data_IF_518162338895
#
_entry.id   IF_518162338895
#
_cell.length_a   1.000
_cell.length_b   1.000
_cell.length_c   1.000
_cell.angle_alpha   90.00
_cell.angle_beta   90.00
_cell.angle_gamma   90.00
#
_symmetry.space_group_name_H-M   'P 1'
#
loop_
_entity.id
_entity.type
_entity.pdbx_description
1 polymer ?
#
# COMPACT_ATOMS: atom_id res chain seq x y z
N UNK A 1 -10.66 -47.16 34.75
CA UNK A 1 -11.47 -46.74 33.14
C UNK A 1 -11.39 -45.20 32.60
N UNK A 2 -11.72 -44.78 33.53
CA UNK A 2 -11.82 -43.02 33.50
C UNK A 2 -10.27 -42.92 32.95
N UNK A 3 -9.18 -43.12 33.54
CA UNK A 3 -7.71 -42.48 33.01
C UNK A 3 -7.57 -42.70 31.55
N UNK A 4 -8.17 -43.93 31.36
CA UNK A 4 -7.32 -44.57 29.61
C UNK A 4 -8.26 -43.68 29.01
N UNK A 5 -9.56 -43.43 28.92
CA UNK A 5 -10.57 -42.59 28.16
C UNK A 5 -10.14 -41.30 27.97
N UNK A 6 -9.44 -40.69 29.84
CA UNK A 6 -8.74 -39.16 29.41
C UNK A 6 -7.59 -38.87 28.19
N UNK A 7 -5.97 -40.06 28.40
CA UNK A 7 -5.20 -40.11 27.79
C UNK A 7 -5.55 -40.28 25.95
N UNK A 8 -6.86 -41.31 25.85
CA UNK A 8 -6.96 -41.99 24.48
C UNK A 8 -7.66 -40.10 23.83
N UNK A 9 -8.48 -39.47 24.40
CA UNK A 9 -9.10 -38.49 23.83
C UNK A 9 -8.17 -37.28 23.74
N UNK A 10 -7.05 -37.38 24.32
CA UNK A 10 -5.67 -36.11 24.53
C UNK A 10 -4.82 -36.72 23.07
N UNK A 11 -4.89 -37.88 23.28
CA UNK A 11 -4.07 -38.68 22.42
C UNK A 11 -4.78 -38.03 20.78
N UNK A 12 -5.88 -38.28 20.81
CA UNK A 12 -6.96 -38.03 19.48
C UNK A 12 -7.03 -36.71 18.91
N UNK A 13 -7.17 -35.65 19.89
CA UNK A 13 -6.34 -34.11 19.79
C UNK A 13 -5.54 -33.77 19.63
N UNK A 14 -4.58 -34.35 19.68
CA UNK A 14 -3.11 -34.09 18.99
C UNK A 14 -2.85 -34.28 17.89
N UNK A 15 -3.30 -35.79 17.72
CA UNK A 15 -3.10 -36.24 15.86
C UNK A 15 -4.20 -35.14 15.19
N UNK A 16 -5.58 -34.70 15.58
CA UNK A 16 -6.13 -34.39 14.60
C UNK A 16 -5.68 -32.68 14.37
N UNK A 17 -5.16 -31.89 15.55
CA UNK A 17 -4.14 -30.95 15.70
C UNK A 17 -2.84 -30.97 14.24
N UNK A 18 -2.31 -31.90 14.75
CA UNK A 18 -1.25 -32.34 13.15
C UNK A 18 -1.59 -32.31 12.48
N UNK A 19 -2.66 -33.07 12.18
CA UNK A 19 -3.11 -33.48 10.97
C UNK A 19 -3.90 -32.04 10.17
N UNK A 20 -4.66 -31.03 11.24
CA UNK A 20 -4.79 -29.85 10.50
C UNK A 20 -3.44 -28.80 10.45
N UNK A 21 -2.58 -29.20 10.82
CA UNK A 21 -0.91 -28.06 10.76
C UNK A 21 -0.49 -28.55 9.36
N UNK A 22 -0.21 -29.82 9.01
CA UNK A 22 -0.19 -30.79 8.54
C UNK A 22 -0.37 -29.91 6.35
N UNK A 23 -2.12 -30.36 6.87
CA UNK A 23 -3.03 -29.87 5.54
C UNK A 23 -2.80 -28.29 5.32
N UNK A 24 -2.72 -27.50 6.16
CA UNK A 24 -2.52 -25.89 5.77
C UNK A 24 -1.10 -25.50 5.77
N UNK A 25 -0.64 -26.22 6.23
CA UNK A 25 1.11 -26.39 5.33
C UNK A 25 1.43 -26.59 3.78
N UNK A 26 0.48 -27.64 3.19
CA UNK A 26 0.37 -28.12 2.22
C UNK A 26 -0.23 -27.78 1.32
N UNK A 27 -1.15 -26.75 1.80
CA UNK A 27 -2.08 -26.35 1.14
C UNK A 27 -1.59 -24.60 0.83
N UNK A 28 -0.52 -24.10 1.61
CA UNK A 28 0.37 -22.84 1.05
C UNK A 28 1.30 -23.29 0.64
N UNK A 29 1.52 -24.39 0.36
CA UNK A 29 2.52 -24.46 -0.25
C UNK A 29 2.39 -25.25 -1.93
N UNK A 30 0.57 -25.07 -1.89
CA UNK A 30 0.05 -25.36 -2.84
C UNK A 30 -0.43 -24.26 -3.83
N UNK A 31 -0.25 -22.73 -3.52
CA UNK A 31 -0.80 -21.65 -3.60
C UNK A 31 -0.23 -21.54 -5.29
N UNK A 32 -0.55 -20.89 -6.53
CA UNK A 32 0.12 -21.09 -7.68
C UNK A 32 1.10 -19.69 -7.55
N UNK A 33 2.21 -19.87 -7.66
CA UNK A 33 2.86 -18.67 -7.82
C UNK A 33 1.98 -17.61 -8.41
N UNK A 34 1.36 -16.49 -7.88
CA UNK A 34 0.95 -15.33 -8.50
C UNK A 34 1.88 -14.27 -8.07
N UNK A 35 2.51 -13.59 -9.54
CA UNK A 35 3.62 -13.20 -10.28
C UNK A 35 2.97 -11.64 -9.67
N UNK A 36 3.99 -10.89 -8.88
CA UNK A 36 3.87 -9.52 -8.37
C UNK A 36 3.35 -8.68 -9.62
N UNK A 37 1.94 -8.14 -9.50
CA UNK A 37 1.75 -7.03 -10.54
C UNK A 37 2.74 -6.38 -10.81
N UNK A 38 2.51 -5.61 -11.97
CA UNK A 38 3.62 -5.01 -12.07
C UNK A 38 3.42 -3.20 -11.54
N UNK A 39 4.66 -2.70 -11.53
CA UNK A 39 5.03 -1.22 -10.82
C UNK A 39 3.90 -0.83 -11.03
N UNK A 40 3.95 -0.44 -12.78
CA UNK A 40 2.83 0.21 -13.71
C UNK A 40 1.47 0.39 -13.56
N UNK A 41 0.80 -0.57 -12.74
CA UNK A 41 -0.42 -1.48 -12.58
C UNK A 41 -1.75 -0.23 -12.34
N UNK A 42 -2.50 0.07 -13.35
CA UNK A 42 -3.62 1.41 -12.89
C UNK A 42 -4.09 1.11 -11.46
N UNK A 43 -3.98 2.07 -11.00
CA UNK A 43 -5.18 2.06 -9.86
C UNK A 43 -6.31 3.43 -10.28
N UNK A 44 -7.68 2.59 -9.63
CA UNK A 44 -8.43 3.22 -9.66
C UNK A 44 -9.07 3.92 -8.64
N UNK A 45 -9.70 5.11 -8.80
CA UNK A 45 -10.40 6.04 -7.50
C UNK A 45 -11.17 5.69 -6.74
N UNK A 46 -12.30 4.90 -7.39
CA UNK A 46 -12.51 3.54 -6.67
C UNK A 46 -12.08 2.73 -5.88
N UNK A 47 -11.06 2.24 -6.45
CA UNK A 47 -9.79 1.49 -5.87
C UNK A 47 -9.42 1.88 -4.39
N UNK A 48 -9.22 2.85 -4.74
CA UNK A 48 -7.84 3.91 -3.35
C UNK A 48 -9.25 4.38 -2.63
N UNK A 49 -10.73 4.64 -2.93
CA UNK A 49 -11.76 5.17 -2.17
C UNK A 49 -11.52 4.06 -0.93
N UNK A 50 -11.19 2.28 -1.37
CA UNK A 50 -11.87 1.55 -0.21
C UNK A 50 -10.84 1.48 0.77
N UNK A 51 -9.50 1.97 0.60
CA UNK A 51 -8.20 2.32 1.68
C UNK A 51 -8.34 3.88 2.19
N UNK A 52 -9.75 4.24 1.96
CA UNK A 52 -10.06 5.85 2.62
C UNK A 52 -10.77 5.56 3.82
N UNK A 53 -9.57 5.94 5.04
CA UNK A 53 -10.84 6.08 6.48
C UNK A 53 -10.65 7.49 7.02
N UNK A 54 -11.95 7.98 6.70
CA UNK A 54 -11.58 9.55 7.25
C UNK A 54 -11.10 10.27 6.60
N UNK A 55 -9.85 10.94 7.15
CA UNK A 55 -9.17 11.51 6.75
C UNK A 55 -7.71 11.21 6.48
N UNK A 56 -7.76 9.73 6.49
CA UNK A 56 -6.49 9.00 6.82
C UNK A 56 -6.47 8.15 5.54
N UNK A 57 -5.55 7.67 4.60
CA UNK A 57 -5.30 7.03 3.61
C UNK A 57 -4.61 5.60 3.85
N UNK A 58 -5.16 4.35 3.93
CA UNK A 58 -4.84 3.26 4.19
C UNK A 58 -4.13 2.71 3.25
N UNK A 59 -2.69 1.96 3.54
CA UNK A 59 -1.89 1.40 2.21
C UNK A 59 -2.30 0.38 2.22
N UNK A 60 -2.41 -0.17 1.15
CA UNK A 60 -2.22 -1.39 0.61
C UNK A 60 -1.05 -2.57 0.92
N UNK A 61 -0.69 -3.56 1.16
CA UNK A 61 1.10 -4.33 1.54
C UNK A 61 1.80 -3.75 0.49
N UNK A 62 1.49 -4.05 -1.47
CA UNK A 62 2.37 -3.66 -2.00
C UNK A 62 2.60 -1.95 -1.81
N UNK A 63 2.58 -1.49 -0.91
CA UNK A 63 2.56 0.04 -1.02
C UNK A 63 3.40 0.81 0.20
N UNK A 64 4.24 1.97 0.01
CA UNK A 64 4.59 2.28 1.45
C UNK A 64 3.83 3.94 1.50
N UNK A 65 3.51 4.14 2.68
CA UNK A 65 2.94 5.22 3.39
C UNK A 65 3.86 6.73 3.28
N UNK A 66 3.62 7.50 2.74
CA UNK A 66 4.30 8.64 2.78
C UNK A 66 3.37 9.94 3.25
N UNK A 67 4.02 10.75 3.87
CA UNK A 67 3.22 12.19 3.87
C UNK A 67 3.66 13.16 2.82
N UNK A 68 3.04 14.14 2.20
CA UNK A 68 3.57 15.31 1.68
C UNK A 68 4.34 15.92 2.46
N UNK A 69 5.22 16.15 1.99
CA UNK A 69 6.10 17.43 2.59
C UNK A 69 5.22 18.70 2.52
N UNK A 70 4.98 18.87 0.82
CA UNK A 70 4.13 20.28 0.60
C UNK A 70 2.60 18.97 -0.31
N UNK A 71 1.44 19.84 -0.22
CA UNK A 71 0.65 19.22 -0.83
C UNK A 71 -0.18 20.52 -1.70
N UNK A 72 -0.58 20.32 -2.28
CA UNK A 72 -1.54 21.35 -3.41
C UNK A 72 -3.07 21.35 -3.90
N UNK A 73 -3.45 22.39 -4.08
CA UNK A 73 -4.85 22.46 -4.06
C UNK A 73 -5.32 21.26 -4.91
N UNK A 74 -6.69 20.84 -4.44
CA UNK A 74 -7.83 19.92 -5.57
C UNK A 74 -8.86 20.46 -5.57
N UNK A 75 -8.76 20.80 -7.03
CA UNK A 75 -10.48 21.40 -7.76
C UNK A 75 -11.07 20.09 -7.50
N UNK A 76 -11.36 19.43 -6.67
CA UNK A 76 -12.34 17.99 -7.17
C UNK A 76 -13.34 17.90 -5.91
N UNK A 77 -14.79 17.70 -6.60
CA UNK A 77 -15.75 17.02 -5.80
C UNK A 77 -15.70 15.81 -4.85
N UNK A 78 -14.61 15.32 -5.34
CA UNK A 78 -14.05 13.60 -5.05
C UNK A 78 -13.05 13.52 -3.54
N UNK A 79 -13.42 14.89 -2.41
CA UNK A 79 -12.74 14.48 -1.09
C UNK A 79 -11.31 14.64 -1.08
N UNK A 80 -10.44 15.21 -2.14
CA UNK A 80 -9.13 15.36 -2.81
C UNK A 80 -8.34 13.97 -2.72
N UNK A 81 -9.24 12.52 -2.82
CA UNK A 81 -8.80 11.74 -3.22
C UNK A 81 -8.77 11.66 -4.86
N UNK A 82 -6.86 11.28 -5.18
CA UNK A 82 -6.34 11.00 -6.30
C UNK A 82 -5.93 9.66 -6.23
N UNK A 83 -5.52 9.19 -8.19
CA UNK A 83 -4.81 8.13 -8.34
C UNK A 83 -3.56 8.78 -9.53
N UNK A 84 -2.28 8.38 -9.58
CA UNK A 84 -1.18 8.34 -10.37
C UNK A 84 0.18 8.13 -10.29
N UNK A 85 0.74 9.18 -10.21
CA UNK A 85 2.19 8.76 -10.30
C UNK A 85 3.19 9.59 -9.05
N UNK A 86 3.99 8.72 -8.65
CA UNK A 86 5.15 9.48 -8.64
C UNK A 86 6.64 9.61 -9.00
N UNK A 87 7.37 10.62 -9.01
CA UNK A 87 8.50 10.44 -10.32
C UNK A 87 9.39 11.28 -9.10
N UNK A 88 10.73 10.96 -9.34
CA UNK A 88 11.98 11.99 -8.54
C UNK A 88 11.75 13.17 -9.72
N UNK A 89 12.16 14.22 -8.96
CA UNK A 89 11.95 15.29 -9.33
C UNK A 89 13.39 15.65 -10.35
N UNK A 90 13.91 15.93 -11.55
CA UNK A 90 15.56 15.84 -11.87
C UNK A 90 16.05 17.36 -11.76
N UNK A 91 15.57 17.99 -11.13
CA UNK A 91 16.07 19.48 -10.53
C UNK A 91 15.99 19.61 -9.53
N UNK A 92 15.65 18.73 -8.38
CA UNK A 92 16.02 19.18 -7.08
C UNK A 92 16.28 17.17 -6.48
N UNK A 93 17.92 17.25 -5.89
CA UNK A 93 17.74 15.84 -5.44
C UNK A 93 16.88 15.55 -4.40
N UNK A 94 16.52 14.19 -4.12
CA UNK A 94 15.70 13.94 -3.19
C UNK A 94 14.63 14.05 -2.58
N UNK A 95 13.85 14.94 -3.99
CA UNK A 95 12.70 15.29 -4.27
C UNK A 95 11.82 14.22 -4.82
N UNK A 96 10.15 14.13 -4.73
CA UNK A 96 10.06 13.57 -5.40
C UNK A 96 8.30 13.95 -5.83
N UNK A 97 8.21 14.03 -6.92
CA UNK A 97 7.01 14.52 -7.32
C UNK A 97 5.95 14.09 -7.61
N UNK A 98 4.73 14.35 -6.88
CA UNK A 98 3.27 13.71 -6.64
C UNK A 98 2.24 13.76 -7.72
N UNK A 99 2.16 13.25 -8.90
CA UNK A 99 0.89 13.80 -9.64
C UNK A 99 -0.40 12.71 -9.58
N UNK A 100 -1.45 13.41 -10.12
CA UNK A 100 -2.63 12.80 -10.78
C UNK A 100 -2.03 11.95 -11.77
N UNK A 101 -3.21 11.17 -12.12
CA UNK A 101 -3.44 10.33 -13.37
C UNK A 101 -3.46 11.42 -14.70
N UNK A 102 -3.95 12.64 -14.70
CA UNK A 102 -4.21 14.08 -15.70
C UNK A 102 -3.12 14.80 -15.59
N UNK A 103 -2.10 14.33 -14.79
CA UNK A 103 -0.35 15.35 -15.24
C UNK A 103 -0.49 16.51 -13.77
N UNK A 104 -1.46 16.69 -13.11
CA UNK A 104 -1.59 17.51 -12.30
C UNK A 104 -0.57 17.15 -10.90
N UNK A 105 0.19 17.86 -10.52
CA UNK A 105 0.93 18.28 -9.06
C UNK A 105 0.12 18.35 -8.09
N UNK A 106 0.07 16.89 -7.42
CA UNK A 106 -0.65 17.22 -5.67
C UNK A 106 0.07 17.13 -4.96
N UNK A 107 1.38 16.88 -4.70
CA UNK A 107 2.12 17.39 -3.44
C UNK A 107 3.46 16.80 -4.27
N UNK A 108 4.73 16.97 -3.18
CA UNK A 108 6.06 16.66 -2.55
C UNK A 108 6.34 16.13 -1.44
N UNK A 109 7.55 15.31 -1.65
CA UNK A 109 8.10 14.32 -1.05
C UNK A 109 9.59 14.72 -0.75
N UNK A 110 9.89 15.20 0.47
CA UNK A 110 11.09 15.90 0.37
C UNK A 110 12.16 14.90 1.26
N UNK A 111 13.25 14.66 1.33
CA UNK A 111 14.01 14.03 2.07
C UNK A 111 14.10 12.75 2.55
N UNK A 112 13.76 11.45 0.66
CA UNK A 112 13.68 10.02 1.31
C UNK A 112 14.28 9.72 0.15
N UNK A 113 15.63 9.56 0.46
CA UNK A 113 16.76 9.35 -0.86
C UNK A 113 16.92 8.10 -1.26
N UNK A 114 16.32 6.97 -0.35
CA UNK A 114 15.92 5.91 -0.84
C UNK A 114 15.05 5.59 -1.69
N UNK A 115 13.78 6.17 -1.55
CA UNK A 115 12.35 6.46 -2.54
C UNK A 115 13.04 7.17 -3.85
N UNK A 116 14.28 8.15 -3.47
CA UNK A 116 14.35 9.08 -4.57
C UNK A 116 15.59 7.99 -5.49
N UNK A 117 16.12 7.64 -5.41
CA UNK A 117 17.13 6.65 -5.98
C UNK A 117 16.47 4.93 -6.66
N UNK A 118 15.20 4.32 -6.17
CA UNK A 118 13.98 3.53 -6.44
C UNK A 118 13.44 4.26 -7.68
N UNK A 119 13.12 5.64 -7.86
CA UNK A 119 12.30 6.03 -8.80
C UNK A 119 13.23 7.02 -9.93
N UNK A 120 14.40 7.25 -9.79
CA UNK A 120 15.78 7.18 -10.97
C UNK A 120 14.83 5.76 -11.38
N UNK A 121 15.74 4.96 -10.69
CA UNK A 121 15.72 3.82 -11.98
C UNK A 121 14.49 3.22 -12.08
N UNK A 122 13.34 3.11 -11.61
CA UNK A 122 12.26 3.35 -12.25
C UNK A 122 11.19 3.88 -13.23
N UNK A 123 12.01 5.21 -12.98
CA UNK A 123 11.11 5.92 -13.84
C UNK A 123 10.03 6.99 -13.16
N UNK A 124 9.12 5.97 -12.76
CA UNK A 124 7.64 6.28 -11.82
C UNK A 124 7.12 4.74 -11.17
N UNK A 125 6.62 5.47 -10.47
CA UNK A 125 5.86 4.57 -9.36
C UNK A 125 4.19 4.61 -9.49
N UNK A 126 3.51 3.83 -9.58
CA UNK A 126 1.99 4.05 -9.45
C UNK A 126 1.41 4.61 -8.02
N UNK A 127 1.01 5.60 -7.74
CA UNK A 127 0.71 5.84 -6.20
C UNK A 127 -0.82 6.35 -6.11
N UNK A 128 -1.33 6.55 -5.27
CA UNK A 128 -2.65 6.69 -4.62
C UNK A 128 -2.57 7.13 -3.35
N UNK A 129 -3.31 8.60 -3.24
CA UNK A 129 -3.42 9.38 -2.46
C UNK A 129 -4.72 10.24 -1.92
N UNK A 130 -4.14 11.17 -0.64
CA UNK A 130 -5.44 12.04 -0.42
C UNK A 130 -4.77 13.40 0.19
N UNK A 131 -5.35 14.56 -0.67
CA UNK A 131 -5.07 16.09 -0.04
C UNK A 131 -6.08 16.66 0.16
N UNK A 132 -6.11 17.30 1.50
CA UNK A 132 -6.99 17.67 2.13
C UNK A 132 -6.74 19.40 2.48
N UNK A 133 -7.48 20.13 2.94
CA UNK A 133 -7.32 21.53 2.81
C UNK A 133 -7.66 21.27 4.78
N UNK A 134 -6.34 21.70 5.47
CA UNK A 134 -6.50 22.43 6.72
C UNK A 134 -6.02 23.39 7.22
N UNK A 135 -7.04 24.05 8.18
CA UNK A 135 -6.99 25.67 8.32
C UNK A 135 -6.81 26.38 6.74
N UNK A 136 -5.71 27.00 6.34
CA UNK A 136 -5.46 27.90 4.93
C UNK A 136 -4.25 27.52 3.84
N UNK A 137 -3.96 25.97 4.48
CA UNK A 137 -2.92 25.08 3.89
C UNK A 137 -3.59 23.65 3.81
N UNK A 138 -2.90 22.97 2.83
CA UNK A 138 -2.97 21.44 2.50
C UNK A 138 -2.13 20.39 3.09
N UNK A 139 -3.12 19.68 3.06
CA UNK A 139 -1.87 18.17 3.69
C UNK A 139 -2.66 17.30 3.16
N UNK A 140 -1.66 16.24 2.68
CA UNK A 140 -1.87 14.99 2.25
C UNK A 140 -0.88 13.88 2.44
N UNK A 141 -1.61 12.48 2.00
CA UNK A 141 -0.89 11.29 2.53
C UNK A 141 -1.03 10.69 1.03
N UNK A 142 -0.21 10.03 0.73
CA UNK A 142 0.62 9.43 -0.92
C UNK A 142 1.02 7.74 -0.23
N UNK A 143 0.38 6.80 -0.77
CA UNK A 143 0.49 5.20 -0.91
C UNK A 143 1.84 5.18 -2.18
N UNK A 144 2.69 4.68 -2.04
CA UNK A 144 3.30 4.87 -3.26
C UNK A 144 3.92 2.92 -3.54
N UNK A 145 3.72 2.49 -4.54
CA UNK A 145 3.97 1.17 -4.77
C UNK A 145 5.38 0.82 -5.43
N UNK A 146 5.86 -0.01 -4.59
CA UNK A 146 7.55 0.01 -4.24
C UNK A 146 7.38 -1.82 -5.12
N UNK A 147 8.88 -1.89 -5.48
CA UNK A 147 9.10 -3.21 -5.80
C UNK A 147 9.57 -4.52 -4.56
#
# INVERSE_FOLDING_TARGET
MTALLLTFAILLVAIVNLWIIRRTKAMRKRQPYVAPTPLDAPITLGEAARYCEGDTILCKPQFLHYALTQAYEVEDDQLGLFVGYAKADPQHDATILVQSSDGQLRGLIASQPQLYEQLIASRRATCYGLVRKANDDYCGEVCIRIR
#
